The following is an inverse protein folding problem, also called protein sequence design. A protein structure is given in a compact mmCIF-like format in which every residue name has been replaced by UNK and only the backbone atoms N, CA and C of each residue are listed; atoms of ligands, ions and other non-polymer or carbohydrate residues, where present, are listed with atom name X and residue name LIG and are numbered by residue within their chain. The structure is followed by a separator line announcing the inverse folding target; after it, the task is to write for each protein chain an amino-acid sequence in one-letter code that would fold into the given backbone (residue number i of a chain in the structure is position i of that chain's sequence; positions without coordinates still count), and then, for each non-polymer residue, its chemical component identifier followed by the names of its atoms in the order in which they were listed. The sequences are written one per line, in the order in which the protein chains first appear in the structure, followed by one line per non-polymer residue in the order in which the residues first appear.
data_IF_762645696852
#
_entry.id   IF_762645696852
#
_cell.length_a   1.000
_cell.length_b   1.000
_cell.length_c   1.000
_cell.angle_alpha   90.00
_cell.angle_beta   90.00
_cell.angle_gamma   90.00
#
_symmetry.space_group_name_H-M   'P 1'
#
loop_
_entity.id
_entity.type
_entity.pdbx_description
1 polymer ?
#
# COMPACT_ATOMS: atom_id res chain seq x y z
N UNK A 1 -9.84 -24.62 14.98
CA UNK A 1 -10.08 -23.97 13.70
C UNK A 1 -9.19 -22.50 14.17
N UNK A 2 -8.57 -22.68 13.21
CA UNK A 2 -7.77 -21.27 13.02
C UNK A 2 -8.38 -20.26 11.82
N UNK A 3 -8.96 -18.99 11.98
CA UNK A 3 -9.72 -18.44 11.11
C UNK A 3 -8.60 -18.35 9.63
N UNK A 4 -8.65 -18.92 9.00
CA UNK A 4 -7.69 -18.66 7.51
C UNK A 4 -8.46 -16.91 7.24
N UNK A 5 -7.67 -16.36 7.61
CA UNK A 5 -7.93 -14.81 7.35
C UNK A 5 -8.27 -14.89 5.48
N UNK A 6 -8.87 -14.63 4.96
CA UNK A 6 -9.49 -14.59 3.19
C UNK A 6 -9.29 -13.60 3.08
N UNK A 7 -7.66 -13.33 2.89
CA UNK A 7 -7.47 -11.40 2.30
C UNK A 7 -7.83 -11.88 0.57
N UNK A 8 -8.61 -11.14 0.74
CA UNK A 8 -9.32 -10.91 -0.89
C UNK A 8 -8.41 -9.87 -1.68
N UNK A 9 -7.18 -9.61 -1.52
CA UNK A 9 -6.22 -8.56 -1.88
C UNK A 9 -4.81 -9.96 -1.74
N UNK A 10 -3.71 -9.85 -2.90
CA UNK A 10 -2.64 -10.42 -1.91
C UNK A 10 -1.70 -8.97 -2.41
N UNK A 11 -0.19 -9.15 -1.87
CA UNK A 11 0.66 -8.32 -2.14
C UNK A 11 1.36 -7.53 -3.24
N UNK A 12 0.95 -8.27 -4.69
CA UNK A 12 0.55 -7.61 -5.38
C UNK A 12 -0.33 -6.37 -6.09
N UNK A 13 -1.58 -7.00 -5.54
CA UNK A 13 -2.75 -6.12 -5.72
C UNK A 13 -2.32 -4.66 -4.52
N UNK A 14 -2.31 -5.44 -3.92
CA UNK A 14 -1.78 -3.99 -2.99
C UNK A 14 -0.60 -2.97 -3.58
N UNK A 15 0.43 -3.39 -3.95
CA UNK A 15 1.65 -2.67 -4.45
C UNK A 15 0.42 -1.68 -6.22
N UNK A 16 -0.27 -2.43 -6.71
CA UNK A 16 -0.72 -1.72 -7.85
C UNK A 16 -1.42 -0.93 -7.16
N UNK A 17 -1.91 -1.01 -6.14
CA UNK A 17 -3.22 0.16 -5.38
C UNK A 17 -2.26 1.20 -5.25
N UNK A 18 -1.16 0.86 -4.35
CA UNK A 18 -0.43 2.01 -3.91
C UNK A 18 0.34 2.71 -5.02
N UNK A 19 0.89 2.26 -6.13
CA UNK A 19 1.35 3.05 -6.76
C UNK A 19 0.35 3.72 -7.71
N UNK A 20 -0.95 3.70 -7.98
CA UNK A 20 -1.91 4.01 -8.49
C UNK A 20 -2.59 5.34 -7.67
N UNK A 21 -2.33 5.13 -6.62
CA UNK A 21 -2.83 6.12 -5.48
C UNK A 21 -1.60 7.45 -5.67
N UNK A 22 -0.33 6.92 -5.12
CA UNK A 22 0.84 7.85 -4.82
C UNK A 22 0.69 8.24 -6.34
N UNK A 23 0.53 7.92 -7.42
CA UNK A 23 1.11 8.74 -9.05
C UNK A 23 -0.31 9.78 -9.24
N UNK A 24 -0.83 10.06 -8.62
CA UNK A 24 -2.39 10.92 -8.23
C UNK A 24 -1.44 12.57 -7.94
N UNK A 25 -0.72 12.46 -6.89
CA UNK A 25 -0.27 13.24 -5.99
C UNK A 25 1.48 13.31 -6.46
N UNK A 26 2.16 12.57 -6.43
CA UNK A 26 3.83 12.44 -6.73
C UNK A 26 3.76 11.43 -8.00
N UNK A 27 5.81 11.70 -8.22
CA UNK A 27 6.14 10.31 -9.34
C UNK A 27 6.54 9.22 -8.20
N UNK A 28 6.47 8.16 -8.83
CA UNK A 28 6.61 7.31 -7.56
C UNK A 28 7.95 6.42 -8.17
N UNK A 29 9.37 6.48 -7.98
CA UNK A 29 10.11 6.07 -7.48
C UNK A 29 10.28 4.46 -7.56
N UNK A 30 10.00 3.63 -6.16
CA UNK A 30 9.98 2.58 -6.39
C UNK A 30 8.98 1.61 -4.87
N UNK A 31 8.48 1.25 -4.56
CA UNK A 31 8.07 0.25 -3.83
C UNK A 31 9.27 -0.52 -2.68
N UNK A 32 9.75 0.14 -1.16
CA UNK A 32 10.80 -0.64 -0.92
C UNK A 32 10.13 -1.64 0.50
N UNK A 33 8.64 -1.35 0.75
CA UNK A 33 8.31 -2.63 1.82
C UNK A 33 7.01 -2.98 1.46
N UNK A 34 6.52 -4.02 1.56
CA UNK A 34 5.17 -4.16 1.44
C UNK A 34 4.98 -5.26 3.04
N UNK A 35 4.02 -4.79 3.95
CA UNK A 35 3.61 -6.03 4.88
C UNK A 35 2.08 -6.12 5.00
N UNK A 36 1.95 -7.11 6.18
CA UNK A 36 0.59 -7.53 5.81
C UNK A 36 0.21 -8.01 7.69
N UNK A 37 -0.53 -7.10 7.95
CA UNK A 37 -0.95 -6.79 9.45
C UNK A 37 -2.29 -6.92 9.82
N UNK A 38 -3.12 -7.69 10.55
CA UNK A 38 -4.60 -7.36 11.06
C UNK A 38 -5.15 -6.90 9.74
N UNK A 39 -5.42 -8.00 8.81
CA UNK A 39 -6.34 -7.26 7.45
C UNK A 39 -5.83 -5.81 6.82
N UNK A 40 -4.60 -5.62 7.08
CA UNK A 40 -3.91 -4.27 6.61
C UNK A 40 -3.05 -4.71 5.72
N UNK A 41 -3.02 -4.26 4.62
CA UNK A 41 -1.53 -4.20 3.60
C UNK A 41 -0.94 -2.37 3.61
N UNK A 42 0.74 -3.04 4.52
CA UNK A 42 0.71 -1.59 4.95
C UNK A 42 1.87 -1.41 3.43
N UNK A 43 1.99 -0.31 2.80
CA UNK A 43 3.21 -0.16 1.53
C UNK A 43 3.93 0.75 1.91
N UNK A 44 5.03 1.09 1.77
CA UNK A 44 6.26 1.98 1.55
C UNK A 44 6.95 1.92 0.25
N UNK A 45 7.17 3.37 -0.30
CA UNK A 45 7.12 3.57 -1.79
C UNK A 45 7.71 4.97 -1.21
N UNK A 46 9.07 5.14 -2.06
CA UNK A 46 10.16 6.54 -2.10
C UNK A 46 8.92 7.07 -3.60
N UNK A 47 8.51 8.48 -3.17
CA UNK A 47 8.49 9.31 -4.47
C UNK A 47 8.97 10.71 -3.86
N UNK A 48 8.79 11.70 -5.53
CA UNK A 48 9.00 12.80 -5.79
C UNK A 48 7.95 13.69 -5.98
N UNK A 49 8.12 14.86 -5.06
CA UNK A 49 7.49 15.98 -5.52
C UNK A 49 7.75 17.35 -5.70
N UNK A 50 8.61 17.76 -4.42
CA UNK A 50 9.45 18.95 -4.12
C UNK A 50 10.87 18.55 -3.59
N UNK A 51 11.33 17.41 -3.57
CA UNK A 51 12.80 15.98 -2.89
C UNK A 51 11.76 15.01 -2.80
N UNK A 52 12.77 13.84 -2.58
CA UNK A 52 12.58 12.87 -2.35
C UNK A 52 11.80 12.70 -1.03
N UNK A 53 10.98 11.47 -0.56
CA UNK A 53 10.36 11.35 0.91
C UNK A 53 9.64 10.07 0.64
N UNK A 54 9.70 9.05 1.55
CA UNK A 54 8.75 8.29 1.68
C UNK A 54 7.44 8.38 2.45
N UNK A 55 6.85 7.99 1.41
CA UNK A 55 5.30 7.74 1.74
C UNK A 55 4.97 6.58 2.23
N UNK A 56 3.92 5.93 3.15
CA UNK A 56 3.11 4.51 3.42
C UNK A 56 1.81 4.78 3.35
N UNK A 57 1.23 3.89 2.71
CA UNK A 57 -0.52 3.96 2.32
C UNK A 57 -0.63 2.22 2.83
N UNK A 58 -2.06 2.73 3.91
CA UNK A 58 -2.77 1.54 4.31
C UNK A 58 -3.73 1.35 3.63
N UNK A 59 -3.88 -0.26 3.34
CA UNK A 59 -5.22 -0.47 2.43
C UNK A 59 -5.77 -1.82 3.37
N UNK A 60 -7.20 -1.81 3.17
CA UNK A 60 -7.95 -2.97 3.60
C UNK A 60 -7.90 -4.04 2.76
N UNK A 61 -7.45 -5.29 3.78
CA UNK A 61 -6.81 -6.26 2.86
C UNK A 61 -7.54 -7.25 2.34
N UNK A 62 -9.22 -7.05 2.47
CA UNK A 62 -10.33 -7.51 2.17
C UNK A 62 -10.85 -6.96 1.01
N UNK A 63 -10.74 -5.57 0.87
CA UNK A 63 -11.47 -4.54 0.40
C UNK A 63 -10.70 -3.76 -0.88
N UNK A 64 -9.52 -3.65 -0.68
CA UNK A 64 -8.68 -2.60 -1.29
C UNK A 64 -8.72 -1.12 -1.38
N UNK A 65 -9.82 -0.91 -0.13
CA UNK A 65 -10.23 0.39 0.14
C UNK A 65 -8.54 1.02 0.84
N UNK A 66 -8.40 2.51 0.21
CA UNK A 66 -7.38 2.60 1.13
C UNK A 66 -8.02 3.42 2.43
N UNK A 67 -7.28 3.09 3.75
CA UNK A 67 -7.67 3.22 4.86
C UNK A 67 -7.04 5.09 5.27
N UNK A 68 -5.48 4.92 4.87
CA UNK A 68 -4.58 6.19 5.41
C UNK A 68 -3.84 6.33 4.54
N UNK A 69 -3.32 7.27 4.49
CA UNK A 69 -1.69 7.97 4.00
C UNK A 69 -1.07 8.66 4.50
N UNK A 70 0.26 8.83 4.80
CA UNK A 70 1.25 10.00 4.86
C UNK A 70 2.63 9.89 4.43
#
# INVERSE_FOLDING_TARGET
MVPTSSYKIDRKKAEDITIRFLQQHYNVINVKKISNENNVWVVRADVSSFGEATREVSINAKTGKIISWQ
#
